data_IF_705962700115
#
_entry.id   IF_705962700115
#
_cell.length_a   1.000
_cell.length_b   1.000
_cell.length_c   1.000
_cell.angle_alpha   90.00
_cell.angle_beta   90.00
_cell.angle_gamma   90.00
#
_symmetry.space_group_name_H-M   'P 1'
#
loop_
_entity.id
_entity.type
_entity.pdbx_description
1 polymer ?
#
# COMPACT_ATOMS: atom_id res chain seq x y z
N UNK A 1 13.26 12.21 -11.92
CA UNK A 1 12.12 12.59 -11.37
C UNK A 1 12.59 14.03 -10.92
N UNK A 2 11.55 14.87 -11.20
CA UNK A 2 11.67 16.54 -10.54
C UNK A 2 11.43 16.55 -9.34
N UNK A 3 12.07 16.40 -8.27
CA UNK A 3 12.00 16.42 -6.41
C UNK A 3 11.14 18.27 -6.24
N UNK A 4 10.27 17.81 -5.50
CA UNK A 4 9.40 18.54 -4.43
C UNK A 4 10.23 18.65 -3.06
N UNK A 5 10.04 17.44 -2.99
CA UNK A 5 9.96 17.16 -1.53
C UNK A 5 11.04 15.80 -1.44
N UNK A 6 12.29 15.21 -1.83
CA UNK A 6 12.85 14.42 -1.70
C UNK A 6 12.57 13.44 -0.87
N UNK A 7 12.57 13.62 0.36
CA UNK A 7 12.07 12.86 1.41
C UNK A 7 10.16 12.20 1.69
N UNK A 8 9.77 13.37 1.04
CA UNK A 8 8.33 12.46 1.54
C UNK A 8 8.02 12.13 -0.35
N UNK A 9 8.65 11.92 -1.02
CA UNK A 9 8.25 11.72 -2.92
C UNK A 9 8.63 9.59 -2.58
N UNK A 10 7.70 9.26 -2.81
CA UNK A 10 7.37 7.97 -3.77
C UNK A 10 6.80 7.99 -4.98
N UNK A 11 7.38 6.96 -5.76
CA UNK A 11 6.89 6.35 -6.86
C UNK A 11 6.09 5.04 -6.51
N UNK A 12 4.71 4.90 -7.06
CA UNK A 12 4.12 3.77 -6.75
C UNK A 12 2.70 3.89 -8.25
N UNK A 13 2.21 2.07 -8.79
CA UNK A 13 1.86 1.50 -9.17
C UNK A 13 -0.13 1.83 -8.94
N UNK A 14 -0.74 2.46 -9.77
CA UNK A 14 -1.56 2.32 -10.29
C UNK A 14 -2.42 1.92 -11.20
N UNK A 15 -3.00 1.09 -11.00
CA UNK A 15 -3.93 0.16 -11.53
C UNK A 15 -5.34 -0.21 -11.41
N UNK A 16 -5.88 -1.29 -12.28
CA UNK A 16 -7.47 -1.27 -11.77
C UNK A 16 -7.69 -2.64 -10.89
N UNK A 17 -6.78 -3.41 -10.72
CA UNK A 17 -6.79 -4.15 -10.01
C UNK A 17 -5.52 -4.63 -9.00
N UNK A 18 -5.50 -4.99 -8.03
CA UNK A 18 -4.35 -5.56 -6.94
C UNK A 18 -3.32 -6.26 -7.23
N UNK A 19 -4.01 -7.02 -8.50
CA UNK A 19 -2.61 -8.31 -9.16
C UNK A 19 -2.30 -7.50 -10.21
N UNK A 20 -2.66 -6.87 -10.78
CA UNK A 20 -1.64 -5.66 -11.73
C UNK A 20 -0.74 -4.85 -10.97
N UNK A 21 -1.69 -3.90 -9.81
CA UNK A 21 -0.06 -2.85 -9.35
C UNK A 21 0.54 -4.14 -8.13
N UNK A 22 0.84 -4.73 -7.72
CA UNK A 22 1.74 -5.75 -7.66
C UNK A 22 2.64 -6.29 -8.30
N UNK A 23 1.90 -6.67 -9.44
CA UNK A 23 3.08 -7.05 -10.57
C UNK A 23 3.76 -5.75 -10.86
N UNK A 24 3.32 -5.20 -10.90
CA UNK A 24 4.33 -3.59 -11.72
C UNK A 24 5.00 -3.07 -10.22
N UNK A 25 4.92 -3.25 -9.07
CA UNK A 25 5.22 -3.30 -8.19
C UNK A 25 6.99 -4.07 -7.85
N UNK A 26 6.72 -5.14 -8.27
CA UNK A 26 7.87 -6.25 -8.43
C UNK A 26 8.50 -5.68 -9.53
N UNK A 27 8.42 -5.29 -10.83
CA UNK A 27 9.32 -4.67 -11.91
C UNK A 27 9.84 -3.41 -11.55
N UNK A 28 9.33 -2.18 -10.25
CA UNK A 28 9.81 -1.07 -10.43
C UNK A 28 10.40 -1.29 -8.81
N UNK A 29 10.27 -2.07 -8.12
CA UNK A 29 11.22 -2.02 -6.64
C UNK A 29 12.70 -2.93 -6.88
N UNK A 30 13.64 -1.55 -6.19
CA UNK A 30 15.01 -1.97 -5.96
C UNK A 30 15.91 -1.29 -5.79
N UNK A 31 17.14 -1.28 -4.76
CA UNK A 31 17.91 -1.08 -5.16
C UNK A 31 18.81 0.13 -6.25
N UNK A 32 18.70 0.99 -5.95
CA UNK A 32 19.03 2.30 -6.90
C UNK A 32 20.16 3.25 -6.83
N UNK A 33 21.61 2.27 -6.95
CA UNK A 33 22.81 3.40 -6.67
C UNK A 33 22.70 4.70 -6.64
N UNK A 34 21.76 5.51 -7.46
CA UNK A 34 21.51 7.11 -7.88
C UNK A 34 20.68 7.42 -6.41
N UNK A 35 19.95 6.70 -6.13
CA UNK A 35 18.88 6.91 -4.89
C UNK A 35 19.15 5.99 -3.80
N UNK A 36 20.99 5.74 -3.15
CA UNK A 36 20.98 4.62 -2.67
C UNK A 36 20.56 5.19 -1.01
N UNK A 37 20.70 5.87 -0.85
CA UNK A 37 19.97 6.73 0.95
C UNK A 37 18.81 6.41 0.84
N UNK A 38 17.88 6.26 -0.25
CA UNK A 38 16.76 6.05 0.00
C UNK A 38 16.65 4.40 0.12
N UNK A 39 16.76 3.71 -1.05
CA UNK A 39 16.77 2.56 -1.90
C UNK A 39 17.44 1.10 -0.90
N UNK A 40 18.58 1.71 -0.02
CA UNK A 40 19.26 0.41 0.82
C UNK A 40 18.45 0.06 1.89
N UNK A 41 17.75 0.90 2.94
CA UNK A 41 17.02 0.07 4.10
C UNK A 41 15.99 -0.22 3.41
N UNK A 42 15.41 0.36 2.38
CA UNK A 42 14.04 -0.57 1.34
C UNK A 42 13.92 -1.85 0.82
N UNK A 43 15.57 -1.91 0.45
CA UNK A 43 15.60 -3.41 -0.03
C UNK A 43 16.09 -4.54 0.84
N UNK A 44 15.70 -3.93 2.05
CA UNK A 44 15.84 -5.28 3.02
C UNK A 44 14.69 -5.86 3.38
N UNK A 45 13.49 -5.21 2.78
CA UNK A 45 11.89 -5.36 2.84
C UNK A 45 11.45 -5.90 1.60
N UNK A 46 12.22 -5.91 0.52
CA UNK A 46 11.75 -6.78 -0.71
C UNK A 46 11.64 -8.18 -0.31
N UNK A 47 10.49 -8.97 -0.74
CA UNK A 47 10.78 -10.29 -0.11
C UNK A 47 11.42 -11.43 -1.65
N UNK A 48 12.37 -12.27 -1.21
CA UNK A 48 12.69 -13.23 -2.17
C UNK A 48 12.62 -14.06 -3.44
N UNK A 49 11.04 -13.39 -3.71
CA UNK A 49 10.27 -14.05 -4.94
C UNK A 49 8.78 -13.08 -5.07
N UNK A 50 9.21 -11.75 -4.62
CA UNK A 50 8.31 -10.50 -4.55
C UNK A 50 7.71 -10.67 -3.81
N UNK A 51 6.56 -9.31 -4.15
CA UNK A 51 5.58 -9.07 -3.23
C UNK A 51 4.07 -9.79 -3.85
N UNK A 52 4.05 -10.59 -4.97
CA UNK A 52 2.97 -11.55 -5.68
C UNK A 52 2.39 -12.25 -4.63
N UNK A 53 3.30 -13.06 -3.58
CA UNK A 53 2.75 -13.93 -2.21
C UNK A 53 2.20 -13.12 -1.17
N UNK A 54 2.06 -11.94 -1.33
CA UNK A 54 0.84 -10.91 -0.68
C UNK A 54 -0.45 -11.04 -0.84
N UNK A 55 -0.97 -11.39 -2.30
CA UNK A 55 -2.00 -11.45 -2.53
C UNK A 55 -2.62 -13.01 -2.26
N UNK A 56 -3.00 -13.09 -1.01
CA UNK A 56 -4.18 -13.70 -0.22
C UNK A 56 -5.52 -13.41 0.05
N UNK A 57 -6.42 -14.28 -0.67
CA UNK A 57 -7.84 -14.25 -0.36
C UNK A 57 -8.31 -13.62 1.47
N UNK A 58 -7.70 -14.61 2.03
CA UNK A 58 -7.57 -14.85 3.77
C UNK A 58 -6.54 -13.78 4.09
N UNK A 59 -5.95 -13.29 3.46
CA UNK A 59 -4.86 -12.13 4.25
C UNK A 59 -5.22 -11.22 5.39
N UNK A 60 -6.37 -10.94 5.61
CA UNK A 60 -6.86 -10.24 6.62
C UNK A 60 -7.33 -11.16 7.74
N UNK A 61 -7.59 -12.02 7.50
CA UNK A 61 -7.50 -13.02 8.76
C UNK A 61 -6.60 -13.08 10.08
N UNK A 62 -7.14 -12.86 11.64
CA UNK A 62 -6.57 -12.46 12.62
C UNK A 62 -5.56 -11.19 12.58
N UNK A 63 -6.18 -10.39 11.64
CA UNK A 63 -5.06 -9.12 11.39
C UNK A 63 -6.03 -7.94 12.32
N UNK A 64 -5.50 -6.79 13.33
CA UNK A 64 -6.43 -5.93 13.59
C UNK A 64 -5.91 -4.68 13.24
N UNK A 65 -7.43 -4.27 12.66
CA UNK A 65 -7.40 -2.78 11.64
C UNK A 65 -7.83 -1.81 12.73
N UNK A 66 -7.21 -0.68 12.36
CA UNK A 66 -7.89 0.65 13.38
C UNK A 66 -8.41 1.85 12.29
N UNK A 67 -9.42 2.20 12.88
CA UNK A 67 -10.47 2.77 11.91
C UNK A 67 -9.93 4.35 12.72
N UNK A 68 -9.80 5.67 12.36
CA UNK A 68 -8.85 6.88 12.55
C UNK A 68 -10.59 7.79 12.34
N UNK A 69 -10.64 7.91 13.52
CA UNK A 69 -12.57 8.49 13.56
C UNK A 69 -12.20 10.22 13.91
N UNK A 70 -11.01 10.70 14.14
CA UNK A 70 -10.88 12.26 14.55
C UNK A 70 -9.91 13.08 13.61
N UNK A 71 -9.46 12.44 12.44
CA UNK A 71 -8.56 12.94 11.67
C UNK A 71 -9.02 13.22 10.13
N UNK A 72 -10.34 13.33 9.75
CA UNK A 72 -10.87 13.71 8.91
C UNK A 72 -12.15 14.55 9.48
N UNK A 73 -12.78 15.42 8.41
CA UNK A 73 -13.85 15.96 8.27
C UNK A 73 -15.06 14.97 8.50
N UNK A 74 -16.47 15.48 9.78
CA UNK A 74 -17.06 14.28 9.90
C UNK A 74 -18.10 14.28 8.65
N UNK A 75 -17.99 14.75 7.32
CA UNK A 75 -18.58 14.48 5.85
C UNK A 75 -17.99 13.57 5.32
N UNK A 76 -16.57 13.69 5.40
CA UNK A 76 -15.54 12.26 4.64
C UNK A 76 -15.54 11.37 5.56
N UNK A 77 -15.65 11.40 6.73
CA UNK A 77 -15.66 10.32 7.65
C UNK A 77 -17.10 9.40 7.82
N UNK A 78 -18.33 10.14 7.73
CA UNK A 78 -19.61 9.34 7.62
C UNK A 78 -19.66 8.42 6.40
N UNK A 79 -19.21 8.97 5.04
CA UNK A 79 -19.24 7.68 4.09
C UNK A 79 -18.29 6.98 4.24
N UNK A 80 -16.95 7.23 3.44
CA UNK A 80 -15.90 6.83 4.28
C UNK A 80 -16.21 5.03 5.44
N UNK A 81 -16.68 5.52 6.24
CA UNK A 81 -17.45 4.78 7.73
C UNK A 81 -18.28 3.12 7.41
N UNK A 82 -19.12 4.16 6.51
CA UNK A 82 -20.48 3.13 6.06
C UNK A 82 -19.83 2.41 4.36
N UNK A 83 -18.92 2.67 4.26
CA UNK A 83 -18.07 2.12 2.89
C UNK A 83 -17.41 0.77 3.45
N UNK A 84 -16.52 1.44 4.14
CA UNK A 84 -15.90 0.05 5.21
C UNK A 84 -16.62 -1.01 6.40
N UNK A 85 -17.78 -0.64 6.70
CA UNK A 85 -18.80 -1.56 7.59
C UNK A 85 -19.26 -2.33 6.64
N UNK A 86 -20.28 -1.65 5.79
CA UNK A 86 -20.45 -2.62 4.37
C UNK A 86 -19.95 -3.48 3.72
N UNK A 87 -18.53 -3.29 3.87
CA UNK A 87 -17.08 -4.34 2.95
C UNK A 87 -17.08 -5.51 3.95
N UNK A 88 -16.83 -4.90 5.16
CA UNK A 88 -16.39 -6.19 6.21
C UNK A 88 -17.51 -6.83 6.28
N UNK A 89 -18.94 -6.75 6.38
CA UNK A 89 -20.03 -7.64 6.67
C UNK A 89 -20.34 -8.22 5.41
N UNK A 90 -19.84 -8.50 4.11
CA UNK A 90 -19.72 -9.01 3.12
C UNK A 90 -18.67 -10.13 2.79
N UNK A 91 -18.20 -10.07 3.56
CA UNK A 91 -16.59 -11.27 3.35
C UNK A 91 -15.67 -11.34 4.67
N UNK A 92 -17.22 -11.72 5.81
CA UNK A 92 -16.98 -12.54 7.04
C UNK A 92 -18.01 -13.67 6.65
#
# INVERSE_FOLDING_TARGET
MVPISPRLQTIGPMARTMADAVTLLDVIVGFDPLDANATTTASRFIPINGFQKSLKDDGLKRKRLGILRHSFSKASFDSVYAYIKRSFRKGG
#
